data_IF_355051742195
#
_entry.id   IF_355051742195
#
_cell.length_a   1.000
_cell.length_b   1.000
_cell.length_c   1.000
_cell.angle_alpha   90.00
_cell.angle_beta   90.00
_cell.angle_gamma   90.00
#
_symmetry.space_group_name_H-M   'P 1'
#
loop_
_entity.id
_entity.type
_entity.pdbx_description
1 polymer ?
#
# COMPACT_ATOMS: atom_id res chain seq x y z
N UNK A 1 9.28 -4.10 15.46
CA UNK A 1 8.93 -2.68 16.89
C UNK A 1 8.17 -3.10 17.04
N UNK A 2 7.08 -2.84 17.41
CA UNK A 2 5.76 -2.73 17.97
C UNK A 2 5.81 -4.02 19.05
N UNK A 3 5.75 -4.85 18.40
CA UNK A 3 5.92 -6.78 19.78
C UNK A 3 7.05 -6.23 20.41
N UNK A 4 8.06 -5.46 20.50
CA UNK A 4 9.10 -4.72 21.74
C UNK A 4 8.47 -3.86 22.40
N UNK A 5 7.71 -3.11 21.96
CA UNK A 5 6.91 -2.02 22.60
C UNK A 5 6.32 -2.56 23.22
N UNK A 6 5.25 -3.27 23.20
CA UNK A 6 4.08 -4.02 23.76
C UNK A 6 4.56 -4.80 25.01
N UNK A 7 5.84 -5.29 24.82
CA UNK A 7 6.51 -5.80 25.92
C UNK A 7 6.82 -4.94 26.58
N UNK A 8 7.28 -3.63 26.63
CA UNK A 8 7.73 -2.81 27.37
C UNK A 8 6.59 -1.95 27.94
N UNK A 9 5.36 -1.72 27.17
CA UNK A 9 4.22 -1.22 27.68
C UNK A 9 3.41 -1.91 28.54
N UNK A 10 3.59 -3.18 28.61
CA UNK A 10 2.80 -4.09 29.65
C UNK A 10 3.79 -4.02 31.29
N UNK A 11 4.73 -3.96 30.72
CA UNK A 11 5.68 -3.84 32.15
C UNK A 11 5.96 -2.57 33.04
N UNK A 12 5.35 -1.50 32.92
CA UNK A 12 4.75 -0.36 32.86
C UNK A 12 3.48 0.37 32.68
N UNK A 13 2.56 -0.68 32.90
CA UNK A 13 0.78 -0.80 32.66
C UNK A 13 0.68 0.48 33.93
N UNK A 14 1.18 0.46 34.86
CA UNK A 14 0.76 0.50 36.36
C UNK A 14 1.48 2.12 36.14
N UNK A 15 1.95 2.74 35.81
CA UNK A 15 2.24 4.26 35.18
C UNK A 15 1.66 4.77 34.22
N UNK A 16 0.85 3.76 33.35
CA UNK A 16 -0.05 4.46 32.29
C UNK A 16 -1.31 4.84 32.50
N UNK A 17 -1.74 5.50 32.05
CA UNK A 17 -3.29 6.08 32.26
C UNK A 17 -3.97 6.15 30.75
N UNK A 18 -5.23 5.29 30.90
CA UNK A 18 -6.10 5.14 29.85
C UNK A 18 -5.50 3.28 29.19
N UNK A 19 -6.39 3.86 27.66
CA UNK A 19 -5.99 2.45 26.77
C UNK A 19 -5.18 2.38 26.12
N UNK A 20 -4.13 1.47 25.60
CA UNK A 20 -3.14 1.40 24.36
C UNK A 20 -3.52 0.14 23.81
N UNK A 21 -3.95 1.14 22.46
CA UNK A 21 -4.71 -0.62 21.32
C UNK A 21 -3.05 -0.88 20.64
N UNK A 22 -2.81 -2.35 20.49
CA UNK A 22 -1.56 -2.28 19.47
C UNK A 22 -2.84 -2.73 18.08
N UNK A 23 -2.14 -1.68 16.99
CA UNK A 23 -2.63 -2.17 15.64
C UNK A 23 -1.60 -2.70 14.88
N UNK A 24 -1.61 -4.17 14.36
CA UNK A 24 -0.93 -4.86 13.62
C UNK A 24 -1.80 -5.00 11.87
N UNK A 25 -1.01 -3.78 11.55
CA UNK A 25 -2.04 -3.75 9.87
C UNK A 25 -1.30 -4.49 8.93
N UNK A 26 -2.21 -5.51 8.51
CA UNK A 26 -1.88 -6.42 7.05
C UNK A 26 -1.59 -5.34 6.10
N UNK A 27 -1.01 -6.04 4.98
CA UNK A 27 -1.12 -5.63 3.36
C UNK A 27 -0.99 -4.26 2.75
N UNK A 28 -0.34 -3.73 3.94
CA UNK A 28 0.58 -2.14 3.66
C UNK A 28 1.16 -1.91 2.08
N UNK A 29 0.99 -3.03 1.62
CA UNK A 29 1.96 -2.98 0.67
C UNK A 29 1.36 -2.30 -1.10
N UNK A 30 0.42 -1.97 -1.29
CA UNK A 30 -1.25 -1.72 -1.72
C UNK A 30 -2.17 -2.45 -2.00
N UNK A 31 -2.11 -3.35 -0.99
CA UNK A 31 -4.03 -4.22 -1.29
C UNK A 31 -4.55 -3.47 -0.05
N UNK A 32 -3.91 -2.41 0.45
CA UNK A 32 -5.00 -1.14 1.21
C UNK A 32 -5.53 -1.75 2.24
N UNK A 33 -4.92 -3.00 3.17
CA UNK A 33 -5.32 -3.38 4.16
C UNK A 33 -5.69 -2.43 5.38
N UNK A 34 -5.12 -1.20 6.09
CA UNK A 34 -5.88 0.07 6.65
C UNK A 34 -7.29 0.24 6.43
N UNK A 35 -7.79 0.10 4.93
CA UNK A 35 -9.21 0.05 4.66
C UNK A 35 -10.36 -0.44 5.21
N UNK A 36 -9.91 -2.18 4.95
CA UNK A 36 -10.26 -2.82 5.55
C UNK A 36 -10.55 -2.67 6.91
N UNK A 37 -9.71 -2.20 7.89
CA UNK A 37 -9.32 -2.61 9.16
C UNK A 37 -9.90 -1.05 9.49
N UNK A 38 -10.66 -0.26 8.84
CA UNK A 38 -11.25 1.29 9.24
C UNK A 38 -12.97 0.39 9.05
N UNK A 39 -13.00 -0.15 7.61
CA UNK A 39 -14.40 -0.81 7.57
C UNK A 39 -15.30 -1.65 8.42
N UNK A 40 -14.26 -2.30 9.08
CA UNK A 40 -14.73 -3.57 10.27
C UNK A 40 -14.13 -2.52 11.38
N UNK A 41 -14.29 -1.57 11.55
CA UNK A 41 -14.69 -0.72 12.76
C UNK A 41 -12.93 -0.70 13.82
N UNK A 42 -11.90 -1.73 13.67
CA UNK A 42 -10.99 -2.03 13.97
C UNK A 42 -10.02 -0.46 14.73
N UNK A 43 -10.30 0.41 13.87
CA UNK A 43 -9.48 1.49 14.79
C UNK A 43 -10.63 2.87 15.19
N UNK A 44 -11.98 1.47 15.72
CA UNK A 44 -12.66 3.26 16.24
C UNK A 44 -12.69 3.41 18.06
N UNK A 45 -12.66 4.44 18.13
CA UNK A 45 -12.27 4.91 19.63
C UNK A 45 -11.14 5.43 19.80
N UNK A 46 -10.41 5.45 18.87
CA UNK A 46 -8.92 5.99 19.54
C UNK A 46 -8.79 7.40 19.35
N UNK A 47 -7.86 8.06 20.52
CA UNK A 47 -8.09 9.32 20.54
C UNK A 47 -6.86 10.18 19.70
N UNK A 48 -6.08 9.36 19.65
CA UNK A 48 -4.49 9.30 18.59
C UNK A 48 -4.14 8.15 18.14
N UNK A 49 -3.53 8.17 17.24
CA UNK A 49 -2.85 7.46 16.25
C UNK A 49 -1.24 7.52 16.41
N UNK A 50 -0.18 6.71 16.50
CA UNK A 50 0.96 6.98 16.03
C UNK A 50 1.94 5.55 15.35
N UNK A 51 2.44 5.99 13.87
CA UNK A 51 3.09 4.74 13.22
C UNK A 51 4.28 5.38 13.27
N UNK A 52 5.32 4.19 13.12
CA UNK A 52 7.24 4.51 12.89
C UNK A 52 7.19 3.64 11.53
N UNK A 53 8.04 4.56 10.63
CA UNK A 53 8.33 3.62 9.47
C UNK A 53 10.02 3.85 9.35
N UNK A 54 10.65 2.82 9.23
CA UNK A 54 12.40 2.76 9.21
C UNK A 54 12.79 3.19 7.96
N UNK A 55 13.75 4.36 7.71
CA UNK A 55 13.52 5.27 6.59
C UNK A 55 15.37 4.48 6.59
N UNK A 56 15.54 3.85 5.63
CA UNK A 56 17.28 3.68 4.92
C UNK A 56 18.13 5.10 4.79
N UNK A 57 17.24 5.86 4.26
CA UNK A 57 18.27 6.95 3.81
C UNK A 57 18.27 8.36 4.94
N UNK A 58 17.74 8.50 6.03
CA UNK A 58 17.83 8.77 7.41
C UNK A 58 19.40 7.84 8.22
N UNK A 59 20.33 9.28 8.93
CA UNK A 59 21.20 9.26 9.67
C UNK A 59 20.53 8.17 10.50
N UNK A 60 21.68 7.41 11.49
CA UNK A 60 21.15 6.62 12.23
C UNK A 60 21.48 7.39 13.40
N UNK A 61 20.06 6.58 14.05
CA UNK A 61 19.55 7.67 15.68
C UNK A 61 18.76 8.86 15.34
N UNK A 62 18.68 8.88 13.77
CA UNK A 62 17.71 10.33 13.39
C UNK A 62 16.39 9.97 13.98
N UNK A 63 15.16 10.77 14.78
CA UNK A 63 13.99 10.61 14.65
C UNK A 63 13.41 11.51 13.97
N UNK A 64 12.97 11.46 13.00
CA UNK A 64 12.18 12.99 12.41
C UNK A 64 10.58 12.88 12.13
N UNK A 65 9.99 14.20 11.94
CA UNK A 65 8.51 14.33 11.86
C UNK A 65 8.02 15.32 11.62
N UNK A 66 6.43 15.96 10.82
CA UNK A 66 6.20 16.87 10.53
C UNK A 66 4.93 17.41 10.29
N UNK A 67 4.52 18.28 11.26
CA UNK A 67 3.35 18.09 11.25
C UNK A 67 2.46 18.60 9.60
N UNK A 68 1.13 17.95 9.12
CA UNK A 68 0.46 18.36 8.36
C UNK A 68 0.94 17.01 7.13
N UNK A 69 0.73 16.98 6.16
CA UNK A 69 1.48 15.53 4.96
C UNK A 69 2.46 15.73 5.14
N UNK A 70 2.81 14.50 5.27
CA UNK A 70 4.44 13.62 4.89
C UNK A 70 4.54 12.88 3.98
N UNK A 71 3.32 12.38 3.55
CA UNK A 71 3.93 11.36 2.15
C UNK A 71 2.82 11.96 0.95
N UNK A 72 2.66 11.79 -0.19
CA UNK A 72 1.96 12.09 -1.36
C UNK A 72 0.79 10.99 -1.22
N UNK A 73 -0.25 11.26 -1.68
CA UNK A 73 -1.23 10.07 -2.26
C UNK A 73 -0.80 9.07 -3.28
N UNK A 74 -1.03 7.71 -3.16
CA UNK A 74 -1.03 6.83 -4.72
C UNK A 74 -2.20 6.34 -4.69
N UNK A 75 -1.95 5.65 -5.90
CA UNK A 75 -3.20 4.52 -6.20
C UNK A 75 -2.73 3.98 -7.42
N UNK A 76 -3.60 3.01 -7.50
CA UNK A 76 -3.03 1.45 -8.64
C UNK A 76 -4.19 2.13 -9.37
N UNK A 77 -4.12 1.35 -11.14
CA UNK A 77 -4.98 1.25 -12.11
C UNK A 77 -4.49 0.13 -13.11
N UNK A 78 -4.95 -0.52 -13.21
CA UNK A 78 -4.80 -1.33 -14.27
C UNK A 78 -5.31 -0.86 -15.86
N UNK A 79 -4.18 -0.95 -16.56
CA UNK A 79 -4.86 -0.39 -18.06
C UNK A 79 -4.83 -2.33 -19.12
N UNK A 80 -5.50 -2.75 -19.37
CA UNK A 80 -6.44 -4.25 -20.07
C UNK A 80 -6.21 -3.44 -21.31
N UNK A 81 -5.47 -3.58 -22.59
CA UNK A 81 -5.55 -3.94 -23.56
C UNK A 81 -5.97 -4.88 -24.05
N UNK A 82 -7.47 -4.86 -25.94
CA UNK A 82 -7.75 -5.99 -26.30
C UNK A 82 -7.02 -5.76 -27.92
N UNK A 83 -6.60 -6.69 -28.11
CA UNK A 83 -5.99 -6.76 -29.47
C UNK A 83 -7.21 -7.62 -30.11
N UNK A 84 -7.48 -7.83 -31.73
CA UNK A 84 -7.71 -8.77 -32.43
C UNK A 84 -6.57 -9.42 -33.66
N UNK A 85 -6.51 -10.70 -32.89
CA UNK A 85 -5.39 -12.14 -33.14
C UNK A 85 -5.90 -11.96 -35.26
N UNK A 86 -4.65 -12.82 -35.24
CA UNK A 86 -4.94 -12.81 -37.25
C UNK A 86 -3.75 -13.84 -37.30
N UNK A 87 -3.62 -13.74 -38.93
CA UNK A 87 -2.47 -14.86 -39.69
C UNK A 87 -1.52 -13.97 -39.24
N UNK A 88 -0.88 -14.00 -39.16
CA UNK A 88 0.64 -13.37 -39.12
C UNK A 88 1.48 -12.56 -40.15
N UNK A 89 1.09 -13.49 -41.26
CA UNK A 89 1.14 -13.13 -42.84
C UNK A 89 0.23 -11.79 -43.38
N UNK A 90 -0.61 -12.35 -42.36
CA UNK A 90 -1.66 -10.83 -43.07
C UNK A 90 -2.45 -9.82 -41.54
N UNK A 91 -1.62 -8.39 -41.49
CA UNK A 91 -1.62 -7.85 -40.15
C UNK A 91 -2.82 -7.07 -40.09
N UNK A 92 -2.71 -6.56 -41.92
CA UNK A 92 -3.91 -5.57 -41.71
C UNK A 92 -5.41 -6.07 -41.47
N UNK A 93 -5.53 -7.50 -41.03
CA UNK A 93 -6.77 -8.36 -40.55
C UNK A 93 -7.21 -7.99 -39.19
N UNK A 94 -5.72 -7.95 -38.57
CA UNK A 94 -5.53 -8.08 -36.62
C UNK A 94 -5.31 -6.52 -36.21
N UNK A 95 -5.80 -6.48 -34.84
CA UNK A 95 -5.60 -5.19 -33.82
C UNK A 95 -4.10 -5.53 -33.08
N UNK A 96 -3.14 -5.32 -33.41
CA UNK A 96 -2.07 -5.86 -32.19
C UNK A 96 -2.16 -5.08 -31.31
N UNK A 97 -2.17 -6.07 -29.70
CA UNK A 97 -2.34 -5.19 -28.60
C UNK A 97 -1.04 -4.89 -28.23
N UNK A 98 0.37 -5.50 -28.41
CA UNK A 98 1.80 -5.29 -28.34
C UNK A 98 2.23 -4.20 -28.77
N UNK A 99 1.72 -3.54 -30.15
CA UNK A 99 1.94 -1.95 -30.88
C UNK A 99 1.52 -0.95 -29.88
N UNK A 100 0.40 -1.01 -29.24
CA UNK A 100 -0.34 -0.48 -28.23
C UNK A 100 0.03 -0.42 -27.00
N UNK A 101 0.34 -1.71 -26.33
CA UNK A 101 0.98 -1.61 -25.29
C UNK A 101 2.60 -1.24 -25.24
N UNK A 102 2.98 -1.03 -26.59
CA UNK A 102 4.79 -0.34 -26.61
C UNK A 102 4.82 1.26 -26.67
N UNK A 103 3.37 1.60 -26.85
CA UNK A 103 3.48 3.42 -27.03
C UNK A 103 2.52 3.54 -25.57
N UNK A 104 2.09 3.11 -24.77
CA UNK A 104 1.36 3.25 -23.45
C UNK A 104 1.77 1.87 -22.44
N UNK A 105 2.58 2.46 -21.30
CA UNK A 105 2.67 1.71 -20.57
C UNK A 105 1.53 0.47 -19.91
N UNK A 106 1.31 -0.71 -20.30
CA UNK A 106 -0.45 -1.42 -20.30
C UNK A 106 0.15 -2.52 -20.84
N UNK A 107 -0.49 -3.62 -19.74
CA UNK A 107 -0.70 -5.40 -19.68
C UNK A 107 -1.54 -5.78 -21.02
N UNK A 108 -0.64 -6.35 -21.89
CA UNK A 108 -1.58 -6.83 -23.57
C UNK A 108 -1.66 -7.95 -22.67
N UNK A 109 -3.02 -9.15 -22.84
CA UNK A 109 -3.35 -10.18 -22.75
C UNK A 109 -3.80 -10.15 -24.67
N UNK A 110 -3.23 -11.39 -25.61
CA UNK A 110 -4.21 -12.20 -26.09
C UNK A 110 -4.71 -13.25 -25.82
N UNK A 111 -6.44 -13.24 -25.99
CA UNK A 111 -6.95 -14.51 -26.28
C UNK A 111 -7.81 -14.80 -27.59
N UNK A 112 -7.86 -16.34 -27.67
CA UNK A 112 -8.44 -16.74 -28.75
C UNK A 112 -9.73 -16.98 -28.85
#
# INVERSE_FOLDING_TARGET
>A
MLLGAARLIQNRRDKLKGTIKLVFQPAEEGYAGASYMLEEGALDGFQAMFGLHVWPFMPVGTISSKPGPIMAGSSRFTVIMQGKGGHAATPHNTRDCFYGSSCTPATCFSRN
#
